data_IF_731811295445
#
_entry.id   IF_731811295445
#
_cell.length_a   1.000
_cell.length_b   1.000
_cell.length_c   1.000
_cell.angle_alpha   90.00
_cell.angle_beta   90.00
_cell.angle_gamma   90.00
#
_symmetry.space_group_name_H-M   'P 1'
#
loop_
_entity.id
_entity.type
_entity.pdbx_description
1 polymer ?
#
# COMPACT_ATOMS: atom_id res chain seq x y z
N UNK A 1 80.85 -20.67 57.43
CA UNK A 1 80.39 -18.83 57.83
C UNK A 1 80.00 -18.48 58.67
N UNK A 2 81.07 -17.94 59.64
CA UNK A 2 80.64 -17.46 60.61
C UNK A 2 78.73 -16.51 60.85
N UNK A 3 78.12 -16.91 62.20
CA UNK A 3 76.99 -16.31 62.09
C UNK A 3 76.94 -14.98 62.02
N UNK A 4 77.77 -14.26 62.34
CA UNK A 4 78.03 -12.74 62.39
C UNK A 4 78.22 -12.19 60.78
N UNK A 5 78.54 -13.08 60.22
CA UNK A 5 78.69 -12.86 58.39
C UNK A 5 77.69 -13.26 58.01
N UNK A 6 76.89 -14.19 58.10
CA UNK A 6 75.27 -14.02 57.56
C UNK A 6 74.31 -13.52 58.24
N UNK A 7 74.28 -13.10 59.46
CA UNK A 7 73.60 -11.64 59.89
C UNK A 7 73.35 -10.65 58.89
N UNK A 8 74.75 -10.30 59.00
CA UNK A 8 75.05 -9.02 58.19
C UNK A 8 74.73 -9.04 56.33
N UNK A 9 74.83 -10.10 55.70
CA UNK A 9 74.56 -10.48 54.34
C UNK A 9 72.92 -10.65 54.13
N UNK A 10 72.34 -10.90 55.28
CA UNK A 10 70.71 -11.37 55.30
C UNK A 10 70.48 -9.95 55.19
N UNK A 11 70.47 -9.40 56.55
CA UNK A 11 70.21 -7.67 56.90
C UNK A 11 70.14 -6.73 55.34
N UNK A 12 71.43 -6.77 54.20
CA UNK A 12 72.12 -6.04 53.49
C UNK A 12 71.36 -6.53 52.48
N UNK A 13 70.67 -7.39 52.27
CA UNK A 13 69.85 -8.75 51.27
C UNK A 13 68.22 -8.02 51.47
N UNK A 14 68.21 -7.78 52.41
CA UNK A 14 66.41 -7.23 53.29
C UNK A 14 66.40 -5.74 53.36
N UNK A 15 67.36 -5.25 53.61
CA UNK A 15 67.56 -3.78 53.59
C UNK A 15 67.21 -3.48 51.76
N UNK A 16 68.08 -4.17 51.03
CA UNK A 16 67.74 -4.27 49.40
C UNK A 16 66.31 -3.82 48.89
N UNK A 17 65.87 -5.84 49.72
CA UNK A 17 64.38 -6.08 49.00
C UNK A 17 63.64 -4.79 49.36
N UNK A 18 63.71 -4.50 50.86
CA UNK A 18 62.82 -3.60 51.77
C UNK A 18 62.89 -2.34 50.61
N UNK A 19 64.15 -1.87 50.24
CA UNK A 19 64.01 -0.71 49.52
C UNK A 19 63.49 -0.71 48.17
N UNK A 20 63.84 -1.75 47.61
CA UNK A 20 63.07 -1.95 46.50
C UNK A 20 61.84 -2.65 46.16
N UNK A 21 60.98 -2.72 47.56
CA UNK A 21 59.92 -2.65 47.73
C UNK A 21 58.99 -1.20 48.19
N UNK A 22 59.78 -0.13 48.31
CA UNK A 22 60.15 0.88 49.08
C UNK A 22 59.34 1.95 47.79
N UNK A 23 60.21 1.55 46.82
CA UNK A 23 60.57 2.97 45.52
C UNK A 23 59.23 2.10 44.71
N UNK A 24 57.90 1.19 45.38
CA UNK A 24 56.92 0.62 44.46
C UNK A 24 57.51 0.68 42.78
N UNK A 25 58.19 -0.46 42.54
CA UNK A 25 58.86 -0.26 41.50
C UNK A 25 57.94 -0.84 40.13
N UNK A 26 56.85 -1.52 40.56
CA UNK A 26 55.60 -2.09 39.82
C UNK A 26 54.93 -0.36 39.44
N UNK A 27 54.69 0.52 40.25
CA UNK A 27 54.20 1.87 39.49
C UNK A 27 55.28 2.21 39.01
N UNK A 28 56.50 2.41 39.00
CA UNK A 28 56.99 3.66 38.40
C UNK A 28 57.81 3.05 37.27
N UNK A 29 58.09 1.02 36.83
CA UNK A 29 57.87 0.45 35.57
C UNK A 29 56.40 0.37 34.52
N UNK A 30 55.48 0.41 35.36
CA UNK A 30 54.27 -0.30 34.77
C UNK A 30 53.26 1.04 34.36
N UNK A 31 53.69 2.03 35.66
CA UNK A 31 52.71 3.32 34.84
C UNK A 31 52.81 3.71 33.06
N UNK A 32 54.01 3.83 32.60
CA UNK A 32 53.57 4.26 31.37
C UNK A 32 52.90 3.11 30.54
N UNK A 33 53.17 1.96 30.60
CA UNK A 33 52.55 1.16 30.02
C UNK A 33 51.14 1.38 30.57
N UNK A 34 50.74 1.57 31.57
CA UNK A 34 49.11 1.39 32.18
C UNK A 34 48.57 2.88 31.57
N UNK A 35 49.43 3.90 31.59
CA UNK A 35 49.09 5.30 30.85
C UNK A 35 48.65 5.37 29.06
N UNK A 36 49.58 4.04 28.66
CA UNK A 36 49.54 4.10 27.16
C UNK A 36 48.35 3.12 26.92
N UNK A 37 47.82 2.25 27.59
CA UNK A 37 46.87 1.23 27.68
C UNK A 37 45.33 2.02 27.66
N UNK A 38 45.01 2.93 28.56
CA UNK A 38 44.36 3.89 28.81
C UNK A 38 43.90 4.72 27.93
N UNK A 39 45.42 5.16 27.43
CA UNK A 39 45.11 6.15 25.87
C UNK A 39 44.50 5.52 24.76
N UNK A 40 44.94 4.48 24.65
CA UNK A 40 44.78 3.32 23.34
C UNK A 40 42.98 3.26 23.83
N UNK A 41 42.52 2.37 25.01
CA UNK A 41 41.38 2.56 25.23
C UNK A 41 40.16 3.78 25.12
N UNK A 42 40.75 4.91 25.44
CA UNK A 42 39.99 6.28 25.51
C UNK A 42 40.03 6.27 23.27
N UNK A 43 41.11 6.71 22.83
CA UNK A 43 41.15 6.34 21.46
C UNK A 43 40.31 5.42 20.71
N UNK A 44 40.24 4.19 21.15
CA UNK A 44 39.33 3.74 20.55
C UNK A 44 37.93 3.86 20.48
N UNK A 45 37.54 4.13 22.05
CA UNK A 45 36.28 4.45 22.19
C UNK A 45 36.01 6.05 21.59
N UNK A 46 36.94 6.66 21.32
CA UNK A 46 36.27 8.15 20.68
C UNK A 46 36.33 8.00 19.18
N UNK A 47 36.99 7.16 18.74
CA UNK A 47 37.24 6.54 17.00
C UNK A 47 35.34 5.50 16.74
N UNK A 48 35.01 4.65 17.92
CA UNK A 48 34.25 4.29 17.67
C UNK A 48 32.88 5.25 18.26
N UNK A 49 32.72 6.40 18.56
CA UNK A 49 31.87 7.31 18.45
C UNK A 49 31.92 8.23 17.53
N UNK A 50 32.86 8.38 16.75
CA UNK A 50 33.43 9.75 16.12
C UNK A 50 32.81 8.57 14.45
N UNK A 51 32.89 7.17 14.38
CA UNK A 51 32.52 6.34 13.07
C UNK A 51 30.59 6.11 13.47
N UNK A 52 30.40 5.66 14.63
CA UNK A 52 29.04 6.05 15.04
C UNK A 52 28.14 7.23 14.59
N UNK A 53 28.76 8.10 14.51
CA UNK A 53 28.22 9.68 14.22
C UNK A 53 28.51 9.83 12.60
N UNK A 54 30.12 9.23 12.11
CA UNK A 54 29.73 9.48 10.46
C UNK A 54 28.71 8.49 9.87
N UNK A 55 28.45 7.24 10.09
CA UNK A 55 27.53 6.46 10.05
C UNK A 55 25.51 7.08 10.11
N UNK A 56 25.41 7.92 11.19
CA UNK A 56 24.20 8.27 11.71
C UNK A 56 23.74 9.62 10.39
N UNK A 57 25.13 9.82 10.34
CA UNK A 57 25.22 11.31 9.31
C UNK A 57 24.85 10.80 7.92
N UNK A 58 25.21 9.61 7.41
CA UNK A 58 25.33 8.82 6.34
C UNK A 58 23.91 8.62 5.77
N UNK A 59 23.23 8.10 7.21
CA UNK A 59 22.05 7.57 7.06
C UNK A 59 21.00 8.72 7.23
N UNK A 60 21.17 9.92 8.05
CA UNK A 60 20.77 10.72 7.84
C UNK A 60 20.52 11.67 6.79
N UNK A 61 21.51 11.34 5.73
CA UNK A 61 21.76 12.07 4.17
C UNK A 61 20.68 11.36 3.45
N UNK A 62 21.05 10.05 3.72
CA UNK A 62 20.44 9.27 2.39
C UNK A 62 18.66 9.15 2.44
N UNK A 63 18.37 9.32 4.01
CA UNK A 63 16.71 10.08 4.41
C UNK A 63 16.39 11.27 3.91
N UNK A 64 17.01 11.97 4.11
CA UNK A 64 16.85 13.62 3.23
C UNK A 64 16.51 13.26 1.74
N UNK A 65 17.64 12.70 1.19
CA UNK A 65 17.92 12.70 -0.22
C UNK A 65 16.68 11.88 -0.60
N UNK A 66 16.17 10.64 -0.41
CA UNK A 66 14.98 10.32 -0.25
C UNK A 66 13.60 11.02 -0.19
N UNK A 67 13.46 12.02 1.20
CA UNK A 67 12.69 12.67 1.31
C UNK A 67 12.46 13.53 0.21
N UNK A 68 13.60 13.85 -0.83
CA UNK A 68 13.65 15.09 -1.38
C UNK A 68 12.70 14.26 -3.18
N UNK A 69 13.05 13.34 -3.12
CA UNK A 69 12.92 12.38 -4.35
C UNK A 69 11.60 12.17 -4.43
N UNK A 70 10.96 11.95 -3.02
CA UNK A 70 9.34 11.40 -3.08
C UNK A 70 8.67 12.40 -2.40
N UNK A 71 9.12 13.54 -2.94
CA UNK A 71 8.40 15.26 -2.10
C UNK A 71 7.84 15.77 -3.76
N UNK A 72 6.59 16.89 -2.96
CA UNK A 72 6.51 17.34 -3.78
C UNK A 72 7.24 18.60 -4.36
N UNK A 73 6.41 19.24 -5.65
CA UNK A 73 7.89 20.35 -5.73
C UNK A 73 7.99 21.61 -5.11
N UNK A 74 9.15 22.43 -5.45
CA UNK A 74 9.79 23.45 -4.31
C UNK A 74 8.69 24.83 -4.62
N UNK A 75 7.75 25.10 -5.94
CA UNK A 75 6.99 26.12 -5.99
C UNK A 75 5.38 25.70 -5.22
N UNK A 76 4.96 26.44 -4.28
CA UNK A 76 4.11 26.14 -3.70
C UNK A 76 2.71 26.21 -4.63
N UNK A 77 2.64 27.00 -5.44
CA UNK A 77 1.84 26.72 -6.55
C UNK A 77 1.43 25.58 -7.27
N UNK A 78 2.50 24.85 -7.64
CA UNK A 78 2.65 24.06 -8.62
C UNK A 78 2.35 22.31 -7.43
N UNK A 79 3.31 22.66 -6.53
CA UNK A 79 2.66 21.20 -4.93
C UNK A 79 1.26 21.13 -4.66
N UNK A 80 0.89 22.68 -4.76
CA UNK A 80 -0.91 23.04 -4.25
C UNK A 80 -1.42 22.01 -5.34
N UNK A 81 -1.20 22.75 -6.81
CA UNK A 81 -1.92 21.93 -7.70
C UNK A 81 -2.15 20.80 -7.52
N UNK A 82 -0.89 19.88 -7.84
CA UNK A 82 -0.38 18.41 -8.41
C UNK A 82 -0.55 17.79 -7.48
N UNK A 83 -1.06 18.16 -6.07
CA UNK A 83 -1.34 17.40 -5.04
C UNK A 83 -3.04 17.44 -4.87
N UNK A 84 -3.50 18.32 -5.16
CA UNK A 84 -5.34 18.16 -5.55
C UNK A 84 -5.31 17.56 -6.60
N UNK A 85 -4.68 17.70 -7.86
CA UNK A 85 -4.56 16.47 -8.75
C UNK A 85 -4.86 15.28 -8.19
N UNK A 86 -3.92 15.15 -7.62
CA UNK A 86 -3.58 13.69 -7.35
C UNK A 86 -4.34 12.90 -6.30
N UNK A 87 -5.01 13.65 -4.79
CA UNK A 87 -6.42 13.40 -4.37
C UNK A 87 -7.48 13.27 -5.05
N UNK A 88 -7.96 13.94 -5.91
CA UNK A 88 -8.97 14.00 -6.97
C UNK A 88 -8.88 12.60 -7.27
N UNK A 89 -8.09 12.77 -8.26
CA UNK A 89 -7.69 11.09 -9.26
C UNK A 89 -8.07 9.69 -8.35
N UNK A 90 -7.25 9.87 -7.19
CA UNK A 90 -7.12 8.88 -6.28
C UNK A 90 -8.64 8.75 -5.25
N UNK A 91 -9.00 9.93 -5.46
CA UNK A 91 -10.78 9.55 -4.36
C UNK A 91 -11.91 8.98 -5.64
N UNK A 92 -11.25 9.45 -7.08
CA UNK A 92 -12.18 9.05 -7.97
C UNK A 92 -12.04 7.45 -8.45
N UNK A 93 -10.93 6.47 -7.99
CA UNK A 93 -10.45 5.55 -8.26
C UNK A 93 -11.06 4.50 -7.07
N UNK A 94 -11.23 5.39 -6.01
CA UNK A 94 -11.55 4.76 -4.78
C UNK A 94 -13.58 4.74 -4.50
N UNK A 95 -13.45 5.53 -6.01
CA UNK A 95 -15.21 5.42 -6.19
C UNK A 95 -15.93 6.21 -5.07
N UNK A 96 -15.52 7.70 -4.70
CA UNK A 96 -15.89 8.46 -3.89
C UNK A 96 -16.81 9.56 -5.05
N UNK A 97 -18.07 9.79 -4.12
CA UNK A 97 -19.37 10.62 -4.93
C UNK A 97 -19.14 11.68 -4.29
N UNK A 98 -19.82 12.88 -5.12
CA UNK A 98 -19.86 14.32 -4.60
C UNK A 98 -19.07 14.84 -4.19
N UNK A 99 -17.60 14.82 -4.90
CA UNK A 99 -16.30 14.80 -4.60
C UNK A 99 -15.99 16.50 -4.90
N UNK A 100 -15.90 17.42 -3.50
CA UNK A 100 -15.26 18.07 -3.78
C UNK A 100 -13.91 18.37 -2.76
N UNK A 101 -13.23 18.79 -4.10
CA UNK A 101 -11.28 18.62 -3.43
C UNK A 101 -11.67 20.19 -3.50
N UNK A 102 -10.92 20.86 -2.58
CA UNK A 102 -9.95 22.18 -2.12
C UNK A 102 -8.97 22.56 -1.68
N UNK A 103 -8.15 23.41 -2.21
CA UNK A 103 -6.85 23.57 -1.39
C UNK A 103 -6.80 24.56 -0.27
N UNK A 104 -6.30 23.60 0.79
CA UNK A 104 -6.22 24.61 1.89
C UNK A 104 -5.11 25.05 2.46
N UNK A 105 -5.02 24.93 3.84
CA UNK A 105 -3.67 26.07 4.18
C UNK A 105 -2.31 25.73 3.61
N UNK A 106 -1.06 26.46 3.31
CA UNK A 106 0.02 26.18 3.02
C UNK A 106 1.40 26.90 4.52
N UNK A 107 1.90 25.74 5.13
CA UNK A 107 2.75 26.37 6.06
C UNK A 107 4.44 26.20 5.60
N UNK A 108 4.99 27.15 6.19
CA UNK A 108 6.13 27.09 5.99
C UNK A 108 7.47 27.12 7.15
N UNK A 109 8.03 26.31 7.02
CA UNK A 109 9.20 25.39 8.18
C UNK A 109 10.77 25.78 8.52
N UNK A 110 10.96 27.43 8.51
CA UNK A 110 12.43 27.95 8.45
C UNK A 110 13.58 27.12 7.09
N UNK A 111 12.84 27.55 5.80
CA UNK A 111 13.83 27.07 4.93
C UNK A 111 14.00 25.62 4.64
N UNK A 112 13.88 24.42 5.27
CA UNK A 112 13.56 23.29 5.49
C UNK A 112 12.66 22.65 4.89
N UNK A 113 11.26 22.96 5.05
CA UNK A 113 9.99 22.14 4.40
C UNK A 113 9.11 23.27 4.19
N UNK A 114 8.29 23.07 3.12
CA UNK A 114 6.80 23.36 2.78
C UNK A 114 5.34 22.30 2.74
N UNK A 115 4.50 22.70 3.84
CA UNK A 115 3.64 21.85 3.44
C UNK A 115 2.50 22.09 3.02
N UNK A 116 1.66 21.70 1.99
CA UNK A 116 0.33 21.67 1.41
C UNK A 116 -0.70 20.89 2.30
N UNK A 117 -1.66 21.23 2.43
CA UNK A 117 -3.03 20.97 2.62
C UNK A 117 -4.13 20.70 1.47
N UNK A 118 -4.75 19.18 1.10
CA UNK A 118 -5.88 19.51 0.32
C UNK A 118 -7.18 19.37 1.02
N UNK A 119 -8.12 19.67 1.34
CA UNK A 119 -9.60 19.43 1.95
C UNK A 119 -9.96 19.00 0.98
N UNK A 120 -10.70 17.60 1.39
CA UNK A 120 -11.45 16.85 0.70
C UNK A 120 -13.13 16.37 0.91
N UNK A 121 -13.93 16.85 0.56
CA UNK A 121 -15.51 16.44 1.00
C UNK A 121 -16.14 15.15 -0.04
N UNK A 122 -16.79 14.61 0.74
CA UNK A 122 -17.39 13.40 -0.49
C UNK A 122 -18.23 12.39 0.28
N UNK A 123 -18.85 11.61 -0.55
CA UNK A 123 -19.43 10.60 0.17
C UNK A 123 -19.28 9.26 -0.34
N UNK A 124 -18.98 8.10 -0.31
CA UNK A 124 -18.44 6.58 -0.06
C UNK A 124 -18.67 5.86 0.31
N UNK A 125 -18.46 4.64 0.28
CA UNK A 125 -19.18 2.98 1.21
C UNK A 125 -17.56 2.83 1.80
N UNK A 126 -17.82 1.80 2.59
CA UNK A 126 -16.50 1.28 3.51
C UNK A 126 -15.57 0.62 2.68
N UNK A 127 -16.04 0.26 1.48
CA UNK A 127 -14.60 -0.46 0.35
C UNK A 127 -14.07 0.47 0.09
N UNK A 128 -15.10 1.55 -0.81
CA UNK A 128 -14.04 2.72 -1.27
C UNK A 128 -13.36 3.56 -0.11
N UNK A 129 -13.90 3.64 0.92
CA UNK A 129 -12.97 4.12 2.06
C UNK A 129 -12.05 3.75 2.59
N UNK A 130 -11.87 2.17 2.88
CA UNK A 130 -10.74 1.65 3.05
C UNK A 130 -9.69 1.61 1.84
N UNK A 131 -10.03 1.41 0.43
CA UNK A 131 -8.94 1.06 -0.79
C UNK A 131 -8.72 2.74 -0.83
N UNK A 132 -9.24 4.09 -0.36
CA UNK A 132 -8.25 5.12 -0.24
C UNK A 132 -7.42 5.40 0.48
N UNK A 133 -7.57 4.50 1.56
CA UNK A 133 -6.88 5.11 2.87
C UNK A 133 -5.72 4.05 2.80
N UNK A 134 -5.71 3.00 2.45
CA UNK A 134 -4.56 2.04 1.81
C UNK A 134 -3.77 2.12 0.92
N UNK A 135 -4.39 2.82 -0.53
CA UNK A 135 -3.97 2.80 -1.39
C UNK A 135 -2.80 4.51 -1.27
N UNK A 136 -3.26 5.67 -0.31
CA UNK A 136 -2.96 7.21 -0.04
C UNK A 136 -1.63 6.52 0.88
N UNK A 137 -1.94 5.43 1.88
CA UNK A 137 -0.80 5.21 2.51
C UNK A 137 0.54 4.24 1.73
N UNK A 138 0.11 3.80 0.91
CA UNK A 138 0.67 2.60 0.05
C UNK A 138 1.73 3.63 -1.27
N UNK A 139 1.20 4.56 -1.58
CA UNK A 139 1.85 5.40 -2.51
C UNK A 139 3.70 6.03 -1.71
N UNK A 140 4.31 6.20 -2.49
CA UNK A 140 5.61 7.16 -2.47
C UNK A 140 5.77 8.38 -2.12
N UNK A 141 5.09 9.09 -1.49
CA UNK A 141 4.72 10.32 -1.10
C UNK A 141 4.71 10.77 0.56
N UNK A 142 6.28 12.03 -0.02
CA UNK A 142 5.86 12.42 1.50
C UNK A 142 4.45 13.30 1.97
N UNK A 143 3.47 12.32 2.66
CA UNK A 143 2.20 13.06 3.13
C UNK A 143 1.90 12.58 4.18
N UNK A 144 0.67 12.69 4.65
CA UNK A 144 -0.12 11.92 5.43
C UNK A 144 -1.88 11.94 5.34
N UNK A 145 -2.24 11.86 6.17
CA UNK A 145 -4.00 12.63 6.78
C UNK A 145 -3.26 12.84 8.10
N UNK A 146 -4.20 14.51 7.97
CA UNK A 146 -4.04 15.60 8.90
C UNK A 146 -4.99 15.46 9.60
N UNK A 147 -6.42 15.42 9.43
CA UNK A 147 -7.82 15.25 9.88
C UNK A 147 -8.57 13.95 9.10
N UNK A 148 -9.26 13.19 9.48
CA UNK A 148 -10.78 12.75 9.02
C UNK A 148 -11.52 12.54 9.75
N UNK A 149 -12.64 13.20 9.34
CA UNK A 149 -13.77 12.52 9.68
C UNK A 149 -15.01 11.62 9.16
N UNK A 150 -15.73 10.85 9.83
CA UNK A 150 -16.50 9.43 8.99
C UNK A 150 -17.71 9.93 9.51
N UNK A 151 -19.15 10.06 8.99
CA UNK A 151 -20.30 10.24 9.60
C UNK A 151 -20.84 8.91 8.91
N UNK A 152 -21.55 7.79 9.31
CA UNK A 152 -22.38 7.03 9.11
C UNK A 152 -23.73 7.39 8.36
N UNK A 153 -24.32 7.60 7.73
CA UNK A 153 -25.57 7.79 7.00
C UNK A 153 -26.63 6.89 7.72
N UNK A 154 -26.49 5.57 8.21
CA UNK A 154 -26.81 4.36 8.10
C UNK A 154 -26.51 3.68 9.08
N UNK A 155 -26.89 1.87 9.36
CA UNK A 155 -26.92 1.54 10.59
C UNK A 155 -26.52 -0.52 9.80
N UNK A 156 -27.07 -0.24 8.86
CA UNK A 156 -27.31 -1.87 7.93
C UNK A 156 -26.93 -1.26 6.85
N UNK A 157 -26.23 -2.31 6.15
CA UNK A 157 -26.12 -3.45 4.63
C UNK A 157 -25.02 -1.88 3.63
N UNK A 158 -23.68 -1.74 4.40
CA UNK A 158 -22.59 -1.40 3.96
C UNK A 158 -23.06 0.91 3.68
N UNK A 159 -23.64 1.57 4.49
CA UNK A 159 -24.14 2.59 4.54
C UNK A 159 -22.89 3.31 3.79
N UNK A 160 -23.95 4.41 3.63
CA UNK A 160 -23.32 5.34 3.06
C UNK A 160 -22.39 5.88 3.73
N UNK A 161 -20.70 6.81 3.43
CA UNK A 161 -20.39 7.59 4.83
C UNK A 161 -20.04 8.53 4.08
N UNK A 162 -20.22 9.74 4.79
CA UNK A 162 -19.84 11.19 4.36
C UNK A 162 -18.58 11.40 5.05
N UNK A 163 -17.20 11.99 4.41
CA UNK A 163 -16.01 11.86 4.58
C UNK A 163 -15.92 13.11 4.59
N UNK A 164 -15.20 13.70 5.76
CA UNK A 164 -14.25 15.37 5.39
C UNK A 164 -13.13 14.82 5.58
N UNK A 165 -11.71 15.18 4.93
CA UNK A 165 -10.55 14.77 5.19
C UNK A 165 -9.83 16.05 5.15
N UNK A 166 -8.35 16.17 5.58
CA UNK A 166 -7.80 17.10 4.96
C UNK A 166 -6.45 16.19 4.98
N UNK A 167 -5.85 16.02 3.98
CA UNK A 167 -4.49 15.38 3.65
C UNK A 167 -3.51 16.43 3.35
N UNK A 168 -2.46 16.14 3.86
CA UNK A 168 -0.96 17.07 4.30
C UNK A 168 -0.15 16.33 3.31
N UNK A 169 0.62 17.24 2.46
CA UNK A 169 1.35 16.80 1.50
C UNK A 169 2.60 17.81 1.64
N UNK A 170 4.03 17.39 2.04
CA UNK A 170 5.01 18.21 1.72
C UNK A 170 5.91 18.14 0.91
N UNK A 171 6.89 19.29 0.49
CA UNK A 171 7.79 19.72 -0.05
C UNK A 171 8.86 20.11 0.39
N UNK A 172 10.42 19.09 0.15
CA UNK A 172 10.89 19.03 1.21
C UNK A 172 12.34 20.36 0.64
N UNK A 173 12.92 20.92 0.90
CA UNK A 173 13.99 22.22 0.26
C UNK A 173 14.91 21.11 -0.74
N UNK A 174 14.75 21.75 -1.49
CA UNK A 174 15.48 21.77 -2.84
C UNK A 174 15.43 19.92 -3.29
N UNK A 175 14.02 20.25 -3.20
CA UNK A 175 13.00 18.67 -4.30
C UNK A 175 13.37 19.32 -5.71
N UNK A 176 13.47 18.03 -6.43
CA UNK A 176 13.66 18.59 -7.73
C UNK A 176 12.38 19.49 -8.12
N UNK A 177 11.67 19.77 -9.38
CA UNK A 177 11.09 19.96 -9.97
C UNK A 177 10.40 19.44 -11.03
N UNK A 178 9.01 19.00 -11.14
CA UNK A 178 8.18 17.88 -11.99
C UNK A 178 7.29 18.60 -11.76
N UNK A 179 6.31 18.40 -13.21
CA UNK A 179 5.51 18.59 -13.61
C UNK A 179 4.00 17.57 -12.96
N UNK A 180 4.20 16.06 -12.52
CA UNK A 180 3.51 15.95 -12.18
C UNK A 180 3.63 14.76 -10.77
N UNK A 181 2.85 14.30 -10.14
CA UNK A 181 3.37 13.97 -8.99
C UNK A 181 4.13 12.81 -9.16
N UNK A 182 3.31 11.54 -10.18
CA UNK A 182 4.36 10.54 -10.38
C UNK A 182 4.37 10.43 -12.40
N UNK A 183 5.52 9.51 -12.63
CA UNK A 183 5.67 9.79 -13.82
C UNK A 183 4.34 8.80 -14.76
N UNK A 184 3.73 9.83 -15.77
CA UNK A 184 2.99 8.99 -17.03
C UNK A 184 3.10 9.35 -18.40
N UNK A 185 2.42 7.71 -18.76
CA UNK A 185 2.32 7.82 -20.44
C UNK A 185 1.06 7.55 -20.56
N UNK A 186 0.77 7.02 -22.00
CA UNK A 186 -0.68 6.64 -22.54
C UNK A 186 -0.48 4.90 -23.33
N UNK A 187 -1.29 4.77 -23.48
CA UNK A 187 -1.40 3.21 -23.77
C UNK A 187 -1.83 3.57 -25.69
N UNK A 188 -0.68 3.52 -26.42
CA UNK A 188 -1.94 4.17 -27.70
C UNK A 188 -2.62 3.09 -28.66
N UNK A 189 -2.94 2.18 -27.99
CA UNK A 189 -3.99 1.19 -28.60
C UNK A 189 -5.17 0.83 -27.40
N UNK A 190 -5.95 0.51 -27.67
CA UNK A 190 -7.35 -0.24 -26.93
C UNK A 190 -6.68 -1.59 -26.44
N UNK A 191 -7.22 -1.19 -24.90
CA UNK A 191 -6.87 -2.42 -23.83
C UNK A 191 -7.88 -3.39 -23.43
N UNK A 192 -8.27 -4.58 -23.96
CA UNK A 192 -9.43 -5.33 -23.43
C UNK A 192 -9.35 -5.85 -22.29
N UNK A 193 -10.54 -6.23 -21.22
CA UNK A 193 -10.86 -6.85 -20.02
C UNK A 193 -9.42 -7.97 -19.96
N UNK A 194 -9.64 -9.03 -20.85
CA UNK A 194 -8.56 -10.07 -20.55
C UNK A 194 -7.04 -9.85 -20.97
N UNK A 195 -6.56 -8.37 -21.43
CA UNK A 195 -5.48 -8.21 -22.12
C UNK A 195 -4.55 -8.55 -20.92
N UNK A 196 -3.53 -9.59 -21.45
CA UNK A 196 -2.36 -9.97 -20.40
C UNK A 196 -1.30 -9.08 -20.73
N UNK A 197 -1.18 -7.80 -21.80
CA UNK A 197 0.05 -7.14 -21.98
C UNK A 197 -0.56 -5.83 -22.13
N UNK A 198 0.58 -4.79 -22.07
CA UNK A 198 -0.17 -3.37 -22.26
C UNK A 198 1.21 -2.78 -23.06
N UNK A 199 0.83 -1.40 -23.95
CA UNK A 199 1.42 -1.38 -24.76
C UNK A 199 1.52 0.30 -24.45
N UNK A 200 2.53 0.87 -24.03
CA UNK A 200 3.00 2.58 -23.86
C UNK A 200 3.35 3.14 -24.57
N UNK A 201 2.96 4.59 -24.75
CA UNK A 201 4.11 5.03 -25.78
C UNK A 201 5.65 5.59 -25.13
N UNK A 202 5.66 5.73 -23.86
CA UNK A 202 6.99 5.84 -23.41
C UNK A 202 7.31 5.09 -22.23
N UNK A 203 8.33 5.09 -21.91
CA UNK A 203 8.83 4.66 -20.49
C UNK A 203 9.65 5.51 -19.92
N UNK A 204 9.41 6.60 -20.16
CA UNK A 204 10.24 7.64 -19.48
C UNK A 204 10.05 7.64 -18.04
N UNK A 205 10.99 7.79 -17.43
CA UNK A 205 10.13 7.68 -15.08
C UNK A 205 10.13 6.45 -14.38
N UNK A 206 9.69 5.43 -15.62
CA UNK A 206 9.13 3.90 -15.16
C UNK A 206 10.16 2.95 -14.55
N UNK A 207 10.41 2.22 -13.67
CA UNK A 207 11.14 1.44 -12.70
C UNK A 207 11.91 0.60 -14.05
N UNK A 208 12.44 0.10 -14.15
CA UNK A 208 13.08 -1.01 -14.85
C UNK A 208 12.89 -2.52 -14.40
N UNK A 209 12.88 -2.40 -13.04
CA UNK A 209 13.24 -3.49 -11.99
C UNK A 209 11.54 -3.86 -11.97
N UNK A 210 10.55 -4.84 -12.23
CA UNK A 210 10.03 -5.61 -11.87
C UNK A 210 9.42 -6.29 -10.81
N UNK A 211 8.35 -6.62 -9.98
CA UNK A 211 7.02 -6.11 -10.51
C UNK A 211 6.59 -4.20 -9.74
N UNK A 212 6.09 -3.69 -10.61
CA UNK A 212 6.02 -2.16 -10.01
C UNK A 212 3.91 -2.40 -10.78
N UNK A 213 3.32 -1.38 -9.35
CA UNK A 213 2.27 -0.87 -9.58
C UNK A 213 1.96 0.10 -10.81
N UNK A 214 1.14 0.12 -11.65
CA UNK A 214 0.21 1.25 -12.77
C UNK A 214 -0.98 1.74 -12.32
N UNK A 215 -1.60 2.56 -12.47
CA UNK A 215 -2.86 2.91 -12.70
C UNK A 215 -3.09 3.52 -13.98
N UNK A 216 -4.15 2.38 -14.34
CA UNK A 216 -4.44 2.64 -15.98
C UNK A 216 -5.88 2.78 -15.52
N UNK A 217 -6.34 4.17 -16.22
CA UNK A 217 -7.46 4.60 -16.11
C UNK A 217 -7.98 5.04 -14.30
N UNK A 218 -9.00 3.95 -14.08
CA UNK A 218 -9.55 3.78 -12.51
C UNK A 218 -8.88 2.16 -12.33
N UNK A 219 -8.15 1.28 -12.82
CA UNK A 219 -7.44 0.42 -12.71
C UNK A 219 -6.39 0.25 -12.19
N UNK A 220 -5.93 -0.56 -11.44
CA UNK A 220 -5.02 -0.78 -10.40
C UNK A 220 -4.17 -2.00 -11.41
N UNK A 221 -3.19 -1.90 -11.92
CA UNK A 221 -2.36 -3.39 -13.17
C UNK A 221 -0.63 -3.20 -12.47
N UNK A 222 -0.71 -4.86 -12.20
CA UNK A 222 0.91 -4.89 -12.01
C UNK A 222 1.37 -5.37 -12.61
N UNK A 223 2.35 -4.43 -13.31
CA UNK A 223 3.50 -4.80 -14.23
C UNK A 223 4.26 -5.91 -13.99
N UNK A 224 4.73 -7.10 -14.68
CA UNK A 224 6.05 -8.14 -14.15
C UNK A 224 6.76 -8.37 -15.21
N UNK A 225 6.59 -7.68 -16.15
CA UNK A 225 7.96 -7.96 -17.23
C UNK A 225 7.19 -6.78 -17.82
N UNK A 226 8.50 -6.02 -18.30
CA UNK A 226 8.71 -4.51 -19.20
C UNK A 226 10.04 -4.92 -19.75
N UNK A 227 9.28 -4.99 -21.31
CA UNK A 227 10.10 -4.89 -22.14
C UNK A 227 10.15 -2.94 -22.79
N UNK A 228 11.01 -2.52 -23.75
CA UNK A 228 10.77 -1.01 -24.60
C UNK A 228 9.33 -0.77 -24.22
N UNK A 229 8.29 -0.97 -24.70
CA UNK A 229 7.40 -0.33 -25.13
C UNK A 229 5.91 -1.32 -25.12
N UNK A 230 6.64 -2.58 -24.27
CA UNK A 230 5.52 -3.50 -24.16
C UNK A 230 5.66 -4.08 -22.94
N UNK A 231 4.57 -4.30 -22.00
CA UNK A 231 5.15 -4.79 -20.01
C UNK A 231 3.59 -6.19 -20.75
N UNK A 232 3.84 -7.12 -19.79
CA UNK A 232 3.58 -7.92 -19.47
C UNK A 232 2.71 -8.09 -18.12
N UNK A 233 1.44 -7.96 -18.30
CA UNK A 233 0.85 -7.53 -17.04
C UNK A 233 -0.45 -8.42 -16.28
N UNK A 234 -0.68 -8.04 -14.55
CA UNK A 234 -1.63 -8.67 -13.98
C UNK A 234 -2.61 -7.24 -14.09
N UNK A 235 -3.99 -7.82 -14.19
CA UNK A 235 -5.21 -6.76 -14.54
C UNK A 235 -5.98 -7.01 -13.38
N UNK A 236 -6.81 -5.90 -13.02
CA UNK A 236 -7.15 -5.69 -11.79
C UNK A 236 -7.13 -5.85 -9.92
N UNK A 237 -6.34 -5.02 -10.53
CA UNK A 237 -5.41 -5.34 -8.59
C UNK A 237 -5.75 -4.41 -7.46
N UNK A 238 -5.09 -4.63 -6.47
CA UNK A 238 -5.64 -3.38 -5.04
C UNK A 238 -7.30 -3.68 -5.10
N UNK A 239 -7.66 -4.61 -5.22
CA UNK A 239 -9.68 -3.88 -5.08
C UNK A 239 -9.87 -3.94 -6.12
N UNK A 240 -9.42 -3.13 -7.57
CA UNK A 240 -10.11 -2.78 -8.75
C UNK A 240 -11.01 -3.77 -9.10
N UNK A 241 -10.90 -3.85 -10.63
CA UNK A 241 -11.19 -5.24 -11.58
C UNK A 241 -10.79 -5.05 -13.11
N UNK A 242 -10.79 -5.31 -13.61
CA UNK A 242 -10.37 -5.43 -15.21
C UNK A 242 -11.28 -4.74 -16.09
N UNK A 243 -10.82 -3.55 -16.52
CA UNK A 243 -11.94 -3.35 -17.83
C UNK A 243 -11.50 -2.99 -19.22
N UNK A 244 -11.90 -2.83 -20.21
CA UNK A 244 -11.67 -2.36 -20.88
C UNK A 244 -11.33 -0.97 -21.00
N UNK A 245 -10.40 -0.36 -22.11
CA UNK A 245 -9.72 1.10 -21.63
C UNK A 245 -9.93 1.92 -23.17
N UNK A 246 -10.10 2.92 -23.36
CA UNK A 246 -9.87 3.27 -24.98
C UNK A 246 -8.55 3.15 -25.46
N UNK A 247 -8.47 3.37 -26.83
CA UNK A 247 -7.24 4.28 -27.20
C UNK A 247 -6.58 5.63 -26.63
N UNK A 248 -5.73 6.16 -26.15
CA UNK A 248 -4.72 7.09 -25.50
C UNK A 248 -5.00 7.12 -23.61
N UNK A 249 -5.69 6.02 -23.29
CA UNK A 249 -5.96 5.74 -21.86
C UNK A 249 -4.53 6.00 -20.75
N UNK A 250 -4.64 6.76 -19.85
CA UNK A 250 -3.51 7.25 -19.59
C UNK A 250 -2.72 6.61 -18.45
N UNK A 251 -1.91 5.70 -18.70
CA UNK A 251 -0.89 4.91 -17.76
C UNK A 251 -0.21 5.70 -16.68
N UNK A 252 -0.34 5.44 -15.65
CA UNK A 252 0.69 6.16 -14.31
C UNK A 252 1.28 5.64 -13.67
N UNK A 253 2.34 5.84 -12.89
CA UNK A 253 2.94 5.06 -12.09
C UNK A 253 2.24 5.42 -10.58
N UNK A 254 2.34 4.16 -9.94
CA UNK A 254 1.93 4.09 -8.78
C UNK A 254 3.28 3.19 -7.16
N UNK A 255 3.82 4.18 -7.28
CA UNK A 255 5.48 3.95 -6.77
C UNK A 255 5.00 3.02 -5.18
N UNK A 256 5.41 1.99 -5.25
CA UNK A 256 5.31 1.66 -3.62
C UNK A 256 6.86 1.61 -2.43
N UNK A 257 6.76 1.94 -1.58
CA UNK A 257 8.04 1.78 -0.69
C UNK A 257 8.57 0.74 -0.67
N UNK A 258 9.77 0.05 -0.37
CA UNK A 258 10.29 -1.02 -0.31
C UNK A 258 9.90 -1.41 0.65
N UNK A 259 9.46 -1.46 1.88
CA UNK A 259 9.31 -1.56 3.22
C UNK A 259 7.68 -2.23 3.09
N UNK A 260 6.71 -1.34 2.02
CA UNK A 260 5.71 -1.40 1.74
C UNK A 260 5.10 -2.90 1.34
N UNK A 261 6.29 -3.13 0.23
CA UNK A 261 5.88 -4.19 -1.25
C UNK A 261 5.71 -5.37 -0.21
N UNK A 262 4.86 -6.01 -0.93
CA UNK A 262 4.07 -7.29 -0.57
C UNK A 262 2.98 -6.92 0.27
N UNK A 263 2.55 -6.22 0.65
CA UNK A 263 1.16 -5.82 1.55
C UNK A 263 0.23 -5.69 -0.02
N UNK A 264 -0.67 -6.37 0.53
CA UNK A 264 -1.92 -6.26 -0.70
C UNK A 264 -3.26 -6.06 0.00
N UNK A 265 -4.02 -5.31 -0.97
CA UNK A 265 -5.32 -5.11 -0.69
C UNK A 265 -5.93 -5.86 0.14
N UNK A 266 -5.86 -7.32 -0.46
CA UNK A 266 -6.87 -8.21 -0.02
C UNK A 266 -6.36 -9.25 0.96
N UNK A 267 -5.34 -8.63 1.98
CA UNK A 267 -4.37 -9.14 3.00
C UNK A 267 -5.64 -8.21 4.07
N UNK A 268 -5.52 -6.84 3.44
CA UNK A 268 -6.64 -5.94 4.44
C UNK A 268 -7.89 -6.22 4.75
N UNK A 269 -8.71 -7.10 3.30
CA UNK A 269 -10.13 -7.44 3.53
C UNK A 269 -10.08 -8.43 4.06
N UNK A 270 -9.30 -9.43 4.50
CA UNK A 270 -9.16 -10.79 5.40
C UNK A 270 -9.21 -10.10 7.20
N UNK A 271 -8.03 -8.97 7.12
CA UNK A 271 -7.97 -7.97 8.33
C UNK A 271 -9.78 -7.82 8.82
N UNK A 272 -9.84 -6.98 8.09
CA UNK A 272 -11.22 -6.53 7.96
C UNK A 272 -12.64 -7.62 8.31
N UNK A 273 -12.85 -8.44 7.76
CA UNK A 273 -13.35 -9.88 8.12
C UNK A 273 -12.83 -10.48 9.31
N UNK A 274 -11.75 -10.22 9.73
CA UNK A 274 -11.25 -10.66 11.34
C UNK A 274 -11.58 -10.32 12.36
N UNK A 275 -12.06 -8.78 12.31
CA UNK A 275 -12.14 -7.88 13.38
C UNK A 275 -13.14 -7.67 13.88
N UNK A 276 -13.20 -7.51 15.22
CA UNK A 276 -14.48 -8.07 16.16
C UNK A 276 -15.10 -6.78 16.51
N UNK A 277 -14.42 -5.60 15.47
CA UNK A 277 -15.58 -4.80 15.34
C UNK A 277 -16.21 -4.58 14.22
N UNK A 278 -16.21 -6.01 13.43
CA UNK A 278 -17.28 -5.98 12.10
C UNK A 278 -18.25 -6.40 13.01
N UNK A 279 -19.37 -5.54 12.54
CA UNK A 279 -20.41 -6.44 12.95
C UNK A 279 -21.26 -7.58 11.74
N UNK A 280 -20.65 -8.79 12.18
CA UNK A 280 -21.36 -10.08 11.51
C UNK A 280 -22.64 -10.08 10.70
N UNK A 281 -22.39 -9.63 9.08
CA UNK A 281 -23.71 -10.07 8.65
C UNK A 281 -24.93 -10.67 8.97
N UNK A 282 -26.26 -10.63 9.49
CA UNK A 282 -27.11 -11.32 9.71
C UNK A 282 -26.96 -12.56 8.92
N UNK A 283 -27.32 -13.30 9.45
CA UNK A 283 -27.79 -14.87 8.52
C UNK A 283 -28.56 -14.57 7.67
N UNK A 284 -28.55 -14.47 6.12
CA UNK A 284 -29.41 -14.77 5.15
C UNK A 284 -30.10 -15.91 5.41
N UNK A 285 -31.26 -15.91 5.48
CA UNK A 285 -32.32 -17.22 5.33
C UNK A 285 -33.14 -17.02 4.08
N UNK A 286 -32.10 -18.15 3.08
CA UNK A 286 -32.55 -18.40 1.77
C UNK A 286 -34.05 -18.93 1.93
N UNK A 287 -35.09 -18.44 1.07
CA UNK A 287 -36.19 -19.20 1.02
C UNK A 287 -36.33 -19.75 -0.51
N UNK A 288 -35.71 -20.20 -1.12
CA UNK A 288 -36.12 -20.78 -2.68
C UNK A 288 -36.89 -20.66 -3.40
N UNK A 289 -37.45 -20.64 -4.35
CA UNK A 289 -39.23 -20.49 -4.90
C UNK A 289 -39.18 -20.26 -6.15
N UNK A 290 -40.29 -20.51 -7.01
CA UNK A 290 -40.03 -20.33 -8.35
C UNK A 290 -40.69 -18.78 -8.52
N UNK A 291 -40.00 -17.33 -9.43
CA UNK A 291 -41.18 -16.59 -9.63
C UNK A 291 -42.42 -17.34 -10.49
N UNK A 292 -43.38 -15.74 -10.31
CA UNK A 292 -44.56 -16.27 -10.98
C UNK A 292 -44.04 -16.44 -12.55
N UNK A 293 -44.89 -17.27 -12.94
CA UNK A 293 -45.07 -17.73 -14.50
C UNK A 293 -46.11 -17.06 -14.67
N UNK A 294 -47.05 -15.86 -16.26
CA UNK A 294 -47.92 -15.98 -16.26
C UNK A 294 -48.82 -16.78 -16.83
N UNK A 295 -50.12 -17.31 -16.88
CA UNK A 295 -51.07 -17.70 -17.80
C UNK A 295 -50.38 -17.86 -19.44
N UNK A 296 -50.86 -18.53 -20.03
CA UNK A 296 -50.62 -18.29 -21.44
C UNK A 296 -51.74 -19.44 -21.93
N UNK A 297 -52.56 -18.95 -22.97
CA UNK A 297 -53.66 -19.54 -23.84
C UNK A 297 -53.24 -19.35 -25.00
N UNK A 298 -53.51 -20.81 -25.20
CA UNK A 298 -52.77 -21.25 -27.21
C UNK A 298 -53.77 -21.63 -27.85
N UNK A 299 -53.40 -21.62 -29.51
CA UNK A 299 -54.57 -22.42 -30.28
C UNK A 299 -53.94 -23.71 -30.21
N UNK A 300 -54.89 -24.99 -30.53
CA UNK A 300 -54.14 -26.35 -31.29
C UNK A 300 -52.94 -25.90 -32.18
N UNK A 301 -51.93 -26.38 -32.61
CA UNK A 301 -51.26 -26.56 -33.77
C UNK A 301 -49.97 -25.27 -33.46
N UNK A 302 -50.01 -24.56 -31.96
CA UNK A 302 -49.30 -23.28 -31.66
C UNK A 302 -48.32 -24.07 -30.81
N UNK A 303 -46.94 -23.41 -30.70
CA UNK A 303 -45.67 -23.45 -29.69
C UNK A 303 -45.99 -22.47 -28.69
N UNK A 304 -45.26 -22.52 -27.44
CA UNK A 304 -45.40 -21.65 -26.43
C UNK A 304 -44.18 -21.82 -25.51
N UNK A 305 -43.22 -20.57 -25.70
CA UNK A 305 -41.82 -20.44 -24.66
C UNK A 305 -42.11 -19.76 -23.79
N UNK A 306 -41.45 -20.17 -22.68
CA UNK A 306 -41.88 -19.63 -21.23
C UNK A 306 -40.37 -19.92 -20.44
N UNK A 307 -40.40 -19.04 -19.78
CA UNK A 307 -38.49 -19.05 -18.93
C UNK A 307 -39.23 -19.33 -17.50
N UNK A 308 -38.83 -20.37 -16.42
CA UNK A 308 -38.54 -20.27 -14.95
C UNK A 308 -37.94 -19.81 -14.61
N UNK A 309 -37.72 -19.39 -13.44
CA UNK A 309 -36.83 -18.41 -12.79
C UNK A 309 -36.83 -18.81 -11.62
N UNK A 310 -35.81 -19.24 -11.06
CA UNK A 310 -35.56 -19.06 -8.98
C UNK A 310 -35.27 -18.29 -8.37
N UNK A 311 -35.92 -17.56 -7.55
CA UNK A 311 -35.32 -16.54 -6.60
C UNK A 311 -35.66 -17.07 -4.69
N UNK A 312 -34.02 -16.33 -4.27
CA UNK A 312 -34.03 -15.99 -3.29
C UNK A 312 -33.71 -17.56 -2.69
N UNK A 313 -32.62 -18.11 -3.52
CA UNK A 313 -31.87 -19.16 -3.41
C UNK A 313 -30.58 -19.06 -3.15
N UNK A 314 -29.41 -19.54 -2.37
CA UNK A 314 -28.46 -19.71 -1.77
C UNK A 314 -27.52 -19.68 -2.87
N UNK A 315 -26.60 -18.80 -3.47
CA UNK A 315 -25.97 -19.28 -4.40
C UNK A 315 -24.18 -20.15 -4.82
N UNK A 316 -24.12 -20.01 -3.49
CA UNK A 316 -23.23 -21.05 -2.40
C UNK A 316 -23.02 -22.21 -2.89
N UNK A 317 -24.46 -22.48 -2.97
CA UNK A 317 -24.63 -23.95 -2.97
C UNK A 317 -24.28 -24.37 -4.40
N UNK A 318 -24.62 -23.90 -5.18
CA UNK A 318 -24.85 -23.92 -6.60
C UNK A 318 -25.84 -23.19 -7.80
N UNK A 319 -25.74 -23.84 -8.88
CA UNK A 319 -26.64 -22.98 -9.65
C UNK A 319 -28.44 -23.46 -9.59
N UNK A 320 -29.28 -23.26 -9.77
CA UNK A 320 -30.75 -23.90 -9.86
C UNK A 320 -30.72 -24.69 -10.97
N UNK A 321 -31.41 -25.74 -10.84
CA UNK A 321 -31.61 -26.81 -11.76
C UNK A 321 -33.17 -26.77 -11.96
N UNK A 322 -33.47 -26.90 -12.88
CA UNK A 322 -34.98 -26.54 -13.23
C UNK A 322 -35.66 -28.11 -14.07
N UNK A 323 -36.83 -28.65 -13.51
CA UNK A 323 -37.43 -29.67 -14.15
C UNK A 323 -39.02 -29.50 -14.25
N UNK A 324 -39.08 -30.21 -15.08
CA UNK A 324 -41.21 -30.26 -14.91
C UNK A 324 -41.20 -31.79 -14.14
N UNK A 325 -41.85 -31.86 -13.10
CA UNK A 325 -42.38 -32.58 -12.65
C UNK A 325 -43.49 -33.49 -12.98
N UNK A 326 -44.55 -33.03 -14.51
CA UNK A 326 -44.93 -34.10 -15.47
C UNK A 326 -45.01 -32.72 -16.22
N UNK A 327 -44.15 -33.50 -17.36
CA UNK A 327 -44.59 -33.01 -18.86
C UNK A 327 -45.62 -33.64 -19.61
N UNK A 328 -46.53 -32.31 -20.06
CA UNK A 328 -47.60 -32.66 -21.14
C UNK A 328 -46.85 -33.16 -22.76
N UNK A 329 -47.17 -34.26 -23.30
CA UNK A 329 -46.73 -34.49 -24.53
C UNK A 329 -46.32 -33.22 -25.72
N UNK A 330 -45.56 -33.72 -26.37
CA UNK A 330 -44.29 -32.52 -26.55
C UNK A 330 -43.90 -31.26 -25.83
N UNK A 331 -43.93 -31.09 -24.72
CA UNK A 331 -43.31 -29.84 -23.62
C UNK A 331 -42.00 -30.71 -22.92
N UNK A 332 -40.87 -29.76 -23.00
CA UNK A 332 -40.00 -29.98 -22.63
C UNK A 332 -38.63 -29.11 -22.22
N UNK A 333 -38.58 -29.03 -21.13
CA UNK A 333 -37.41 -28.05 -20.29
C UNK A 333 -35.98 -28.05 -20.21
N UNK A 334 -35.18 -26.47 -20.58
CA UNK A 334 -34.10 -26.71 -20.63
C UNK A 334 -33.47 -26.61 -18.99
N UNK A 335 -33.03 -27.36 -17.97
CA UNK A 335 -32.77 -27.54 -16.79
C UNK A 335 -31.86 -26.78 -16.37
N UNK A 336 -30.96 -25.66 -17.15
CA UNK A 336 -30.15 -24.69 -16.65
C UNK A 336 -30.38 -23.60 -17.28
N UNK A 337 -31.24 -23.44 -17.92
CA UNK A 337 -31.82 -22.16 -18.13
C UNK A 337 -33.22 -22.13 -17.94
N UNK A 338 -33.89 -22.60 -17.90
CA UNK A 338 -35.27 -22.95 -16.92
C UNK A 338 -36.08 -22.81 -18.07
N UNK A 339 -36.06 -22.48 -19.54
CA UNK A 339 -36.41 -22.77 -20.57
C UNK A 339 -37.60 -23.75 -21.15
N UNK A 340 -38.70 -23.61 -21.07
CA UNK A 340 -39.42 -24.47 -20.94
C UNK A 340 -40.58 -24.05 -22.31
N UNK A 341 -40.17 -25.07 -23.53
CA UNK A 341 -41.27 -25.02 -24.40
C UNK A 341 -42.04 -26.48 -24.85
N UNK A 342 -43.25 -25.94 -25.27
CA UNK A 342 -44.61 -26.77 -25.56
C UNK A 342 -45.20 -26.73 -27.21
N UNK A 343 -44.78 -27.67 -27.88
CA UNK A 343 -45.30 -27.87 -29.03
C UNK A 343 -46.87 -28.86 -29.16
N UNK A 344 -47.75 -28.65 -29.14
CA UNK A 344 -49.10 -29.53 -29.31
C UNK A 344 -49.28 -29.50 -30.56
N UNK A 345 -49.07 -30.61 -31.08
CA UNK A 345 -49.11 -31.61 -32.84
C UNK A 345 -50.68 -31.38 -32.99
#
# INVERSE_FOLDING_TARGET
MDQQKRTKVLGGVLAGVLGFMAIRPDQVLLNPVRDAQRRLDIANSDFERADAKQTQLMIARERIERARATSLPPRVSDAQRLYQTWITNLAEQCRFAQLQVVPGRTDYRRDQFLTVNVDLEAETDLAGLSRFLYLFEQADLQHRIAELDIRSTGSQNNPRLEINLTAEGMSVARSPEHSEVFPRTVSPQAVTAAATELTVESIDGFPKETPFLVQLGREMVQVTAADEHKWTVIRGQEGTSAVEHAVGESVQLFPIPILKRGNSFDSYEQFLAGSPFTKPAPPKVFRPRLASISDKTIAPGESVSMTAKAEDFNPDVGTPVFALEAAAEGMSINAETGEIQWNTS
#
